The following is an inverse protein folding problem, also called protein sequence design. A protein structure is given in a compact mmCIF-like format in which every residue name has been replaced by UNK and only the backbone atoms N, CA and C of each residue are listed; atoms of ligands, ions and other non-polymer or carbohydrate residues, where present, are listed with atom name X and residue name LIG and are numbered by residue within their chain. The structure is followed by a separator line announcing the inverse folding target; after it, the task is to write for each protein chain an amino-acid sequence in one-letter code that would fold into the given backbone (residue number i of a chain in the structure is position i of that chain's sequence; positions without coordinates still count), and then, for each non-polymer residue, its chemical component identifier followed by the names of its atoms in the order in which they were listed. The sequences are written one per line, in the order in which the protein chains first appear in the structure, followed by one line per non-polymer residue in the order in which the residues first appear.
data_IF_479974164283
#
_entry.id   IF_479974164283
#
_cell.length_a   1.000
_cell.length_b   1.000
_cell.length_c   1.000
_cell.angle_alpha   90.00
_cell.angle_beta   90.00
_cell.angle_gamma   90.00
#
_symmetry.space_group_name_H-M   'P 1'
#
loop_
_entity.id
_entity.type
_entity.pdbx_description
1 polymer ?
#
# COMPACT_ATOMS: atom_id res chain seq x y z
N UNK A 1 24.00 1.82 -6.37
CA UNK A 1 24.21 1.53 -4.76
C UNK A 1 22.95 0.77 -4.26
N UNK A 2 23.23 -0.75 -4.22
CA UNK A 2 22.30 -1.44 -4.26
C UNK A 2 22.28 -1.49 -1.96
N UNK A 3 20.75 -0.66 -1.64
CA UNK A 3 20.60 -0.29 -0.23
C UNK A 3 20.40 -2.03 0.46
N UNK A 4 19.69 -3.11 -0.39
CA UNK A 4 19.86 -4.36 0.22
C UNK A 4 21.04 -4.88 0.35
N UNK A 5 22.01 -4.59 -0.17
CA UNK A 5 23.40 -5.47 -0.10
C UNK A 5 24.12 -4.74 1.12
N UNK A 6 23.98 -3.24 1.55
CA UNK A 6 24.29 -2.93 1.85
C UNK A 6 23.75 -3.06 3.65
N UNK A 7 22.57 -2.65 3.79
CA UNK A 7 21.91 -3.44 5.16
C UNK A 7 22.35 -4.77 5.26
N UNK A 8 22.30 -5.96 3.93
CA UNK A 8 23.22 -6.93 5.09
C UNK A 8 24.21 -7.12 5.39
N UNK A 9 25.29 -6.05 5.10
CA UNK A 9 27.17 -5.78 5.47
C UNK A 9 26.98 -5.36 6.63
N UNK A 10 26.26 -4.56 6.80
CA UNK A 10 25.91 -3.95 8.34
C UNK A 10 25.44 -4.78 9.47
N UNK A 11 24.47 -5.58 8.94
CA UNK A 11 23.65 -6.44 9.64
C UNK A 11 24.94 -7.84 10.44
N UNK A 12 25.58 -7.92 9.67
CA UNK A 12 26.93 -9.03 9.23
C UNK A 12 27.56 -8.49 10.49
N UNK A 13 28.51 -7.00 10.60
CA UNK A 13 29.43 -6.61 11.26
C UNK A 13 28.50 -6.24 13.21
N UNK A 14 27.28 -5.97 12.65
CA UNK A 14 26.17 -5.81 14.28
C UNK A 14 26.33 -7.16 14.60
N UNK A 15 25.76 -8.56 13.83
CA UNK A 15 26.26 -9.87 14.42
C UNK A 15 27.17 -10.86 14.67
N UNK A 16 28.72 -9.62 14.44
CA UNK A 16 30.42 -10.17 14.67
C UNK A 16 30.07 -9.96 16.28
N UNK A 17 29.45 -8.56 16.26
CA UNK A 17 29.73 -7.93 17.54
C UNK A 17 29.05 -8.20 18.79
N UNK A 18 28.01 -8.81 18.36
CA UNK A 18 26.82 -8.97 19.70
C UNK A 18 26.49 -10.89 19.67
N UNK A 19 26.90 -11.58 20.09
CA UNK A 19 26.70 -12.68 20.56
C UNK A 19 25.67 -13.41 20.61
N UNK A 20 25.25 -14.77 20.19
CA UNK A 20 23.82 -15.01 20.26
C UNK A 20 22.79 -13.88 20.20
N UNK A 21 22.75 -13.53 18.77
CA UNK A 21 22.24 -12.46 18.36
C UNK A 21 21.13 -12.84 17.18
N UNK A 22 20.33 -12.58 17.00
CA UNK A 22 19.51 -12.87 15.05
C UNK A 22 19.43 -11.01 14.59
N UNK A 23 19.32 -10.84 13.54
CA UNK A 23 18.70 -9.95 12.56
C UNK A 23 17.84 -10.00 11.23
N UNK A 24 17.25 -8.77 11.51
CA UNK A 24 16.38 -9.38 9.95
C UNK A 24 16.25 -7.78 9.51
N UNK A 25 16.90 -8.30 8.24
CA UNK A 25 16.67 -7.88 7.29
C UNK A 25 15.93 -7.18 6.03
N UNK A 26 15.21 -6.10 6.14
CA UNK A 26 14.11 -6.11 5.16
C UNK A 26 14.22 -5.42 3.82
N UNK A 27 13.43 -5.86 2.29
CA UNK A 27 13.64 -5.13 1.38
C UNK A 27 12.52 -5.14 0.88
N UNK A 28 12.33 -3.88 0.21
CA UNK A 28 10.57 -2.91 -0.14
C UNK A 28 11.34 -2.79 -1.94
N UNK A 29 10.26 -3.07 -2.52
CA UNK A 29 9.91 -2.71 -3.97
C UNK A 29 8.95 -2.86 -4.76
N UNK A 30 8.80 -1.77 -5.48
CA UNK A 30 7.39 -1.32 -6.58
C UNK A 30 6.66 -0.77 -6.06
N UNK A 31 6.38 0.29 -5.38
CA UNK A 31 5.30 1.17 -4.44
C UNK A 31 5.69 0.07 -2.70
N UNK A 32 5.97 -0.26 -2.67
CA UNK A 32 5.45 -1.48 -1.58
C UNK A 32 4.55 -2.77 -1.85
N UNK A 33 4.94 -3.14 -2.81
CA UNK A 33 3.89 -4.36 -3.45
C UNK A 33 4.96 -5.35 -3.06
N UNK A 34 6.66 -5.14 -3.14
CA UNK A 34 7.01 -6.37 -2.97
C UNK A 34 7.84 -6.42 -2.23
N UNK A 35 7.99 -7.44 -1.39
CA UNK A 35 8.70 -7.45 -0.19
C UNK A 35 9.79 -8.47 0.04
N UNK A 36 10.64 -8.49 -0.06
CA UNK A 36 12.06 -9.70 0.58
C UNK A 36 12.39 -9.49 2.25
N UNK A 37 12.64 -10.95 2.80
CA UNK A 37 13.12 -10.74 4.03
C UNK A 37 14.72 -11.72 4.44
N UNK A 38 15.25 -11.67 4.99
CA UNK A 38 16.32 -11.78 5.17
C UNK A 38 16.65 -12.38 6.91
N UNK A 39 16.45 -13.36 7.20
CA UNK A 39 16.85 -13.66 8.69
C UNK A 39 18.40 -13.95 8.70
N UNK A 40 19.47 -13.60 9.86
CA UNK A 40 20.25 -13.63 9.93
C UNK A 40 21.20 -14.25 11.65
N UNK A 41 21.84 -14.92 11.75
CA UNK A 41 21.83 -14.99 12.71
C UNK A 41 23.59 -15.87 12.94
N UNK A 42 24.25 -15.07 14.17
CA UNK A 42 25.48 -16.10 14.60
C UNK A 42 25.54 -17.38 15.68
N UNK A 43 24.37 -17.86 16.00
CA UNK A 43 23.79 -18.89 16.00
C UNK A 43 23.76 -19.87 15.19
N UNK A 44 24.08 -20.86 15.17
CA UNK A 44 23.92 -22.39 14.40
C UNK A 44 22.36 -22.75 14.54
N UNK A 45 21.82 -22.88 13.41
CA UNK A 45 20.28 -23.59 13.38
C UNK A 45 20.29 -25.00 14.11
N UNK A 46 19.81 -25.09 15.09
CA UNK A 46 19.76 -26.81 15.55
C UNK A 46 18.81 -27.87 15.34
N UNK A 47 18.09 -27.67 14.33
CA UNK A 47 17.23 -27.92 13.39
C UNK A 47 17.58 -29.01 11.94
N UNK A 48 16.46 -29.70 11.59
CA UNK A 48 16.86 -29.89 10.10
C UNK A 48 15.74 -28.63 9.26
N UNK A 49 16.77 -27.94 8.58
CA UNK A 49 15.82 -26.74 7.87
C UNK A 49 15.30 -27.06 6.95
N UNK A 50 13.87 -27.20 6.59
CA UNK A 50 12.99 -27.55 5.68
C UNK A 50 11.87 -25.91 5.04
N UNK A 51 12.01 -25.59 3.76
CA UNK A 51 11.29 -24.98 3.38
C UNK A 51 9.39 -25.41 3.14
N UNK A 52 8.94 -24.51 3.52
CA UNK A 52 7.90 -24.71 2.74
C UNK A 52 7.05 -24.87 1.52
N UNK A 53 6.66 -25.36 1.03
CA UNK A 53 6.16 -25.00 -0.57
C UNK A 53 5.81 -23.90 -0.43
N UNK A 54 6.58 -23.10 -1.44
CA UNK A 54 5.52 -21.26 -1.24
C UNK A 54 3.90 -21.45 -1.94
N UNK A 55 3.38 -22.72 -2.73
CA UNK A 55 2.32 -22.55 -3.24
C UNK A 55 1.36 -22.47 -2.08
N UNK A 56 2.18 -23.44 -0.76
CA UNK A 56 1.24 -23.75 -0.10
C UNK A 56 0.44 -22.23 1.21
N UNK A 57 1.27 -21.71 1.46
CA UNK A 57 1.32 -20.54 1.93
C UNK A 57 1.21 -19.26 1.28
N UNK A 58 1.09 -19.48 -0.53
CA UNK A 58 0.48 -18.54 -1.10
C UNK A 58 -1.16 -18.21 -1.24
N UNK A 59 -1.32 -20.34 -1.51
CA UNK A 59 -2.52 -20.57 -1.55
C UNK A 59 -3.42 -19.70 -0.33
N UNK A 60 -2.89 -19.58 0.91
CA UNK A 60 -3.43 -18.95 2.37
C UNK A 60 -4.23 -17.44 2.23
N UNK A 61 -3.09 -17.03 1.42
CA UNK A 61 -3.38 -15.89 1.50
C UNK A 61 -4.09 -15.36 0.28
N UNK A 62 -4.47 -16.17 -0.84
CA UNK A 62 -4.95 -15.96 -1.87
C UNK A 62 -6.82 -16.14 -1.66
N UNK A 63 -6.74 -16.75 -1.14
CA UNK A 63 -7.95 -17.18 -0.08
C UNK A 63 -8.50 -16.48 0.78
N UNK A 64 -7.59 -15.26 1.71
CA UNK A 64 -8.50 -14.03 2.23
C UNK A 64 -9.79 -13.38 1.41
N UNK A 65 -10.63 -12.84 2.26
CA UNK A 65 -11.60 -12.49 1.56
C UNK A 65 -11.01 -11.09 1.20
N UNK A 66 -11.44 -10.32 0.02
CA UNK A 66 -10.94 -9.26 -0.63
C UNK A 66 -12.48 -8.22 -0.83
N UNK A 67 -12.28 -7.17 -0.89
CA UNK A 67 -13.55 -5.93 -1.64
C UNK A 67 -13.35 -6.40 -2.57
N UNK A 68 -14.56 -6.50 -3.37
CA UNK A 68 -14.82 -6.29 -5.34
C UNK A 68 -14.57 -5.09 -5.16
N UNK A 69 -14.06 -4.80 -6.26
CA UNK A 69 -13.22 -3.27 -6.89
C UNK A 69 -14.83 -3.18 -8.17
N UNK A 70 -15.43 -1.92 -8.08
CA UNK A 70 -15.80 -0.99 -9.10
C UNK A 70 -15.16 -0.60 -10.01
N UNK A 71 -15.11 -1.22 -11.40
CA UNK A 71 -14.41 -0.25 -12.42
C UNK A 71 -15.46 1.02 -13.12
N UNK A 72 -16.59 1.02 -12.93
CA UNK A 72 -17.76 2.08 -13.33
C UNK A 72 -18.58 2.89 -11.84
N UNK A 73 -17.22 3.40 -11.27
CA UNK A 73 -18.35 3.42 -9.93
C UNK A 73 -19.15 4.69 -10.04
N UNK A 74 -20.35 4.59 -9.32
CA UNK A 74 -21.54 5.94 -9.19
C UNK A 74 -22.22 6.04 -8.17
N UNK A 75 -22.43 7.71 -7.36
CA UNK A 75 -23.14 7.76 -6.35
C UNK A 75 -22.33 8.07 -5.29
N UNK A 76 -23.30 8.19 -4.21
CA UNK A 76 -22.79 8.24 -2.74
C UNK A 76 -21.72 7.11 -2.39
N UNK A 77 -20.55 7.37 -1.59
CA UNK A 77 -19.00 6.83 -1.09
C UNK A 77 -18.87 7.72 -0.35
N UNK A 78 -17.92 6.49 0.61
CA UNK A 78 -17.11 6.84 1.58
C UNK A 78 -15.87 6.98 1.38
N UNK A 79 -14.71 7.74 1.57
CA UNK A 79 -13.27 7.74 1.14
C UNK A 79 -12.40 6.61 2.81
N UNK A 80 -11.95 5.80 2.30
CA UNK A 80 -11.64 4.90 3.12
C UNK A 80 -9.71 5.14 3.24
N UNK A 81 -9.31 6.01 1.92
CA UNK A 81 -8.18 6.33 2.00
C UNK A 81 -7.48 7.51 1.01
N UNK A 82 -6.92 8.48 1.00
CA UNK A 82 -6.21 9.24 0.13
C UNK A 82 -5.24 9.69 -0.14
N UNK A 83 -4.58 10.80 -1.17
CA UNK A 83 -3.65 11.15 -1.05
C UNK A 83 -3.79 12.46 -2.25
N UNK A 84 -3.18 13.72 -2.49
CA UNK A 84 -2.82 14.62 -3.07
C UNK A 84 -1.59 14.73 -3.53
N UNK A 85 -1.46 14.68 -5.14
CA UNK A 85 -0.34 14.39 -5.66
C UNK A 85 0.12 16.24 -6.02
N UNK A 86 1.07 16.36 -5.68
CA UNK A 86 1.96 17.65 -5.77
C UNK A 86 2.40 17.86 -7.15
N UNK A 87 2.59 19.45 -7.82
CA UNK A 87 3.92 19.31 -8.61
C UNK A 87 4.69 20.66 -7.98
N UNK A 88 5.28 21.26 -8.76
CA UNK A 88 5.90 22.54 -8.44
C UNK A 88 5.17 23.92 -8.18
N UNK A 89 3.93 23.74 -8.52
CA UNK A 89 3.29 25.16 -8.32
C UNK A 89 2.02 25.08 -7.23
N UNK A 90 2.30 23.64 -6.72
CA UNK A 90 1.03 23.22 -5.70
C UNK A 90 0.14 22.37 -6.12
N UNK A 91 -1.02 21.63 -5.46
CA UNK A 91 -1.63 20.79 -5.87
C UNK A 91 -2.11 20.44 -6.98
N UNK A 92 -2.34 19.47 -7.53
CA UNK A 92 -2.55 19.18 -8.82
C UNK A 92 -3.84 18.07 -9.49
N UNK A 93 -4.18 17.18 -8.27
CA UNK A 93 -4.78 16.02 -8.62
C UNK A 93 -5.07 15.45 -6.92
N UNK A 94 -6.13 15.19 -6.30
CA UNK A 94 -6.54 14.08 -5.53
C UNK A 94 -6.79 12.65 -6.01
N UNK A 95 -6.14 11.82 -4.84
CA UNK A 95 -6.61 10.49 -5.32
C UNK A 95 -7.29 10.26 -3.92
N UNK A 96 -8.21 8.95 -4.51
CA UNK A 96 -8.93 8.19 -3.51
C UNK A 96 -9.73 6.78 -3.96
N UNK A 97 -9.23 5.98 -2.57
CA UNK A 97 -10.01 4.83 -2.21
C UNK A 97 -11.19 4.81 -1.67
N UNK A 98 -12.21 4.21 -2.14
CA UNK A 98 -13.32 4.67 -0.89
C UNK A 98 -14.81 3.55 -1.50
N UNK A 99 -15.62 3.22 -0.72
CA UNK A 99 -16.46 2.70 -0.96
C UNK A 99 -17.55 3.08 -1.40
N UNK A 100 -18.42 2.18 -2.10
CA UNK A 100 -19.66 2.56 -2.73
C UNK A 100 -20.89 2.34 -1.39
N UNK A 101 -21.34 2.96 -1.28
CA UNK A 101 -22.34 2.87 -0.12
C UNK A 101 -23.85 2.11 -0.70
N UNK A 102 -23.67 1.92 -1.53
CA UNK A 102 -24.42 1.05 -2.04
C UNK A 102 -24.52 -0.29 -2.19
N UNK A 103 -23.25 -0.82 -2.87
CA UNK A 103 -22.97 -2.05 -2.60
C UNK A 103 -21.65 -2.35 -2.18
N UNK A 104 -21.28 -1.50 -1.38
CA UNK A 104 -20.14 -1.71 -0.40
C UNK A 104 -18.43 -1.69 -1.45
N UNK A 105 -18.48 -2.04 -2.81
CA UNK A 105 -17.41 -2.32 -3.10
C UNK A 105 -16.59 -1.52 -3.34
N UNK A 106 -15.28 -1.43 -3.87
CA UNK A 106 -14.36 -0.81 -3.76
C UNK A 106 -14.31 0.24 -4.74
N UNK A 107 -13.27 1.40 -5.40
CA UNK A 107 -13.26 2.24 -5.94
C UNK A 107 -12.17 2.81 -6.03
N UNK A 108 -11.61 2.90 -6.88
CA UNK A 108 -10.69 4.39 -6.94
C UNK A 108 -10.82 5.49 -8.08
N UNK A 109 -10.70 7.09 -7.44
CA UNK A 109 -11.27 7.64 -8.67
C UNK A 109 -10.18 9.08 -8.18
N UNK A 110 -10.14 9.81 -8.91
CA UNK A 110 -9.19 11.00 -8.82
C UNK A 110 -10.00 12.66 -9.30
N UNK A 111 -9.85 13.40 -8.48
CA UNK A 111 -10.35 14.94 -8.87
C UNK A 111 -9.43 16.22 -8.90
N UNK A 112 -9.41 16.99 -10.01
CA UNK A 112 -8.77 18.30 -10.50
C UNK A 112 -9.68 19.52 -9.74
N UNK A 113 -10.54 19.02 -8.98
CA UNK A 113 -11.76 20.10 -8.45
C UNK A 113 -10.72 21.13 -7.40
N UNK A 114 -10.55 22.71 -7.43
CA UNK A 114 -9.71 23.07 -7.10
C UNK A 114 -10.13 23.45 -5.21
N UNK A 115 -11.62 23.28 -5.10
CA UNK A 115 -12.04 22.92 -3.76
C UNK A 115 -12.11 22.11 -3.00
N UNK A 116 -12.29 20.71 -3.98
CA UNK A 116 -12.06 19.78 -3.75
C UNK A 116 -10.31 19.34 -2.98
N UNK A 117 -9.48 19.97 -3.27
CA UNK A 117 -8.15 19.45 -3.67
C UNK A 117 -7.62 20.69 -1.91
N UNK A 118 -8.54 21.82 -1.72
CA UNK A 118 -8.31 22.71 -1.34
C UNK A 118 -8.93 22.30 0.59
N UNK A 119 -10.44 21.06 0.44
CA UNK A 119 -10.59 20.49 1.75
C UNK A 119 -9.05 19.13 1.88
N UNK A 120 -9.23 18.57 0.95
CA UNK A 120 -7.91 17.26 0.99
C UNK A 120 -6.52 18.03 1.31
N UNK A 121 -6.28 18.71 1.47
CA UNK A 121 -5.17 19.64 1.55
C UNK A 121 -5.37 20.12 2.97
N UNK A 122 -6.75 20.57 3.84
CA UNK A 122 -6.94 21.75 5.05
C UNK A 122 -7.45 20.54 5.79
N UNK A 123 -8.31 19.68 5.54
CA UNK A 123 -8.96 18.49 6.74
C UNK A 123 -8.70 17.00 6.18
N UNK A 124 -9.27 16.44 7.44
CA UNK A 124 -9.10 14.70 7.77
C UNK A 124 -10.20 14.26 6.59
N UNK A 125 -9.78 13.70 6.10
CA UNK A 125 -10.70 13.05 4.62
C UNK A 125 -11.01 11.89 4.86
N UNK A 126 -9.93 11.07 5.90
CA UNK A 126 -10.47 9.53 6.02
C UNK A 126 -12.38 9.17 6.49
N UNK A 127 -12.77 8.77 6.13
CA UNK A 127 -14.17 8.52 6.43
C UNK A 127 -15.04 9.37 6.15
N UNK A 128 -14.98 10.39 5.54
CA UNK A 128 -15.58 11.27 4.96
C UNK A 128 -16.69 10.72 3.57
N UNK A 129 -17.84 11.07 3.61
CA UNK A 129 -18.89 11.31 2.48
C UNK A 129 -17.82 11.80 1.01
N UNK A 130 -18.47 11.28 0.15
CA UNK A 130 -17.63 11.79 -1.74
C UNK A 130 -19.25 11.23 -2.33
N UNK A 131 -18.83 12.08 -3.51
CA UNK A 131 -19.72 11.48 -4.28
C UNK A 131 -18.79 11.14 -5.88
N UNK A 132 -19.10 9.88 -6.16
CA UNK A 132 -18.29 8.95 -7.04
C UNK A 132 -19.24 9.72 -8.60
N UNK A 133 -18.30 9.59 -9.60
CA UNK A 133 -19.03 9.33 -10.99
C UNK A 133 -17.82 9.12 -12.01
N UNK A 134 -18.41 8.85 -13.43
CA UNK A 134 -17.53 8.73 -14.16
C UNK A 134 -17.60 9.63 -15.70
N UNK A 135 -16.63 10.55 -15.75
CA UNK A 135 -16.72 10.78 -16.95
C UNK A 135 -16.76 10.84 -18.09
N UNK A 136 -16.66 11.77 -18.85
CA UNK A 136 -16.68 11.55 -20.67
C UNK A 136 -15.72 10.97 -21.31
N UNK A 137 -14.55 10.93 -20.45
CA UNK A 137 -13.51 10.29 -21.03
C UNK A 137 -12.50 8.92 -20.30
N UNK A 138 -13.80 8.37 -19.43
CA UNK A 138 -14.11 7.55 -18.60
C UNK A 138 -12.87 6.90 -17.52
N UNK A 139 -12.26 8.28 -17.10
CA UNK A 139 -11.98 8.11 -15.75
C UNK A 139 -13.02 8.29 -14.44
N UNK A 140 -12.75 7.66 -13.70
CA UNK A 140 -13.76 7.62 -12.32
C UNK A 140 -12.92 9.42 -11.72
N UNK A 141 -14.15 10.20 -11.29
CA UNK A 141 -14.04 11.58 -10.99
C UNK A 141 -14.63 11.55 -9.21
N UNK A 142 -14.00 11.87 -8.48
CA UNK A 142 -14.94 12.37 -7.18
C UNK A 142 -15.02 13.82 -6.76
N UNK A 143 -15.72 14.04 -5.93
CA UNK A 143 -16.18 15.59 -4.94
C UNK A 143 -16.20 15.44 -3.81
N UNK A 144 -16.13 16.42 -3.05
CA UNK A 144 -16.70 16.07 -1.61
C UNK A 144 -17.23 17.63 -1.63
#
# INVERSE_FOLDING_TARGET
MCIRDSSIATMMDKLRENNNSKGLCTSNGWYATKHGLGLYSNIPYEGNWKREEPKSYQKAIDDLDRPDVDEDPSGNATIETYTVANGRDGPQMGIVIGRIDANNKRFIAISNDEKTLEIMMTEECLNRDCIVSRNSEGLNIFSI
#
